data_IF_973012995092
#
_entry.id   IF_973012995092
#
_cell.length_a   1.000
_cell.length_b   1.000
_cell.length_c   1.000
_cell.angle_alpha   90.00
_cell.angle_beta   90.00
_cell.angle_gamma   90.00
#
_symmetry.space_group_name_H-M   'P 1'
#
loop_
_entity.id
_entity.type
_entity.pdbx_description
1 polymer ?
#
# COMPACT_ATOMS: atom_id res chain seq x y z
N UNK A 1 8.66 14.94 -6.22
CA UNK A 1 9.05 13.22 -6.77
C UNK A 1 8.73 12.64 -7.70
N UNK A 2 9.05 12.04 -9.28
CA UNK A 2 9.01 11.23 -9.90
C UNK A 2 8.05 10.16 -9.60
N UNK A 3 6.90 9.84 -10.79
CA UNK A 3 5.83 8.60 -10.20
C UNK A 3 6.67 7.65 -10.20
N UNK A 4 7.78 7.45 -10.81
CA UNK A 4 8.47 5.86 -11.18
C UNK A 4 9.09 5.75 -9.50
N UNK A 5 9.20 6.47 -8.62
CA UNK A 5 10.21 6.38 -7.25
C UNK A 5 9.16 6.19 -6.30
N UNK A 6 7.58 6.25 -6.75
CA UNK A 6 6.55 6.16 -5.49
C UNK A 6 6.31 4.72 -5.87
N UNK A 7 6.06 3.63 -4.33
CA UNK A 7 5.67 2.34 -4.43
C UNK A 7 4.04 2.39 -4.28
N UNK A 8 3.40 1.44 -5.29
CA UNK A 8 2.18 1.62 -5.39
C UNK A 8 1.71 0.39 -4.31
N UNK A 9 0.90 0.55 -3.92
CA UNK A 9 0.21 -0.63 -3.08
C UNK A 9 -1.32 -0.90 -3.86
N UNK A 10 -1.80 -1.86 -3.90
CA UNK A 10 -3.66 -2.26 -3.82
C UNK A 10 -3.86 -3.22 -3.26
N UNK A 11 -4.86 -3.73 -3.76
CA UNK A 11 -5.61 -4.72 -2.96
C UNK A 11 -6.08 -5.40 -4.10
N UNK A 12 -5.68 -6.98 -3.82
CA UNK A 12 -5.64 -8.37 -4.55
C UNK A 12 -6.42 -9.12 -3.33
N UNK A 13 -7.60 -9.79 -3.81
CA UNK A 13 -7.87 -11.11 -3.30
C UNK A 13 -7.75 -10.59 -1.69
N UNK A 14 -8.31 -9.94 -1.47
CA UNK A 14 -8.53 -9.49 -0.40
C UNK A 14 -7.55 -9.06 0.61
N UNK A 15 -5.93 -9.22 -0.05
CA UNK A 15 -4.85 -8.23 0.52
C UNK A 15 -4.48 -7.12 -0.11
N UNK A 16 -3.90 -6.56 0.80
CA UNK A 16 -2.89 -5.62 0.21
C UNK A 16 -1.47 -6.07 -0.03
N UNK A 17 -1.37 -5.38 -1.72
CA UNK A 17 0.38 -6.07 -1.67
C UNK A 17 0.85 -4.61 -2.29
N UNK A 18 2.41 -4.75 -2.89
CA UNK A 18 3.26 -3.96 -3.49
C UNK A 18 2.83 -3.90 -4.76
N UNK A 19 2.42 -3.16 -5.30
CA UNK A 19 2.48 -3.31 -6.97
C UNK A 19 3.69 -2.39 -7.78
N UNK A 20 4.52 -3.49 -7.62
CA UNK A 20 5.94 -2.40 -8.15
C UNK A 20 6.04 -2.46 -9.41
N UNK A 21 4.80 -2.79 -10.39
CA UNK A 21 5.36 -3.06 -11.38
C UNK A 21 3.95 -1.87 -12.16
N UNK A 22 3.27 -1.41 -11.08
CA UNK A 22 2.13 -0.68 -11.21
C UNK A 22 1.22 -0.81 -12.26
N UNK A 23 0.84 -2.14 -12.45
CA UNK A 23 0.23 -3.35 -13.56
C UNK A 23 -1.44 -3.47 -13.17
N UNK A 24 -1.39 -3.62 -11.73
CA UNK A 24 -2.47 -4.96 -11.07
C UNK A 24 -3.34 -3.39 -10.80
N UNK A 25 -4.49 -3.59 -11.12
CA UNK A 25 -6.33 -3.06 -11.54
C UNK A 25 -7.03 -2.84 -10.11
N UNK A 26 -7.51 -1.49 -10.27
CA UNK A 26 -7.97 -1.40 -9.35
C UNK A 26 -7.76 -0.28 -8.52
N UNK A 27 -7.95 0.20 -7.13
CA UNK A 27 -7.84 1.21 -6.23
C UNK A 27 -6.17 0.79 -6.00
N UNK A 28 -5.30 1.75 -6.12
CA UNK A 28 -3.87 2.15 -5.73
C UNK A 28 -3.97 3.22 -4.71
N UNK A 29 -2.94 2.88 -3.70
CA UNK A 29 -2.34 4.07 -2.68
C UNK A 29 -0.82 4.15 -2.80
N UNK A 30 -0.66 5.43 -3.55
CA UNK A 30 1.21 5.81 -3.43
C UNK A 30 1.80 5.87 -2.24
N UNK A 31 3.15 5.62 -2.16
CA UNK A 31 3.98 6.02 -0.73
C UNK A 31 5.49 6.29 -1.31
N UNK A 32 6.01 7.17 -0.52
CA UNK A 32 7.29 7.07 -1.09
C UNK A 32 8.05 6.12 -0.29
N UNK A 33 9.40 5.86 -0.83
CA UNK A 33 10.40 5.20 -0.51
C UNK A 33 10.32 5.15 1.16
N UNK A 34 10.44 6.66 0.97
CA UNK A 34 11.32 7.34 2.84
C UNK A 34 9.83 7.09 3.33
N UNK A 35 9.07 7.00 3.07
CA UNK A 35 7.82 6.86 3.70
C UNK A 35 7.35 5.40 4.20
N UNK A 36 7.78 4.24 3.78
CA UNK A 36 7.43 2.74 3.85
C UNK A 36 7.57 2.31 5.05
N UNK A 37 8.36 3.31 5.97
CA UNK A 37 9.08 2.29 7.27
C UNK A 37 8.00 2.77 8.10
N UNK A 38 6.84 4.33 7.73
CA UNK A 38 6.21 4.72 8.52
C UNK A 38 5.20 4.01 8.46
N UNK A 39 4.69 3.23 7.53
CA UNK A 39 3.46 2.13 7.30
C UNK A 39 3.15 1.49 8.84
N UNK A 40 4.40 1.60 9.47
CA UNK A 40 4.35 0.42 11.18
C UNK A 40 3.29 1.72 11.61
N UNK A 41 3.36 2.90 12.03
CA UNK A 41 2.97 3.54 12.35
C UNK A 41 1.13 3.88 12.19
N UNK A 42 0.41 3.77 13.37
CA UNK A 42 -0.85 3.19 13.08
C UNK A 42 -1.50 4.39 12.31
N UNK A 43 -1.44 5.76 12.72
CA UNK A 43 -2.31 6.87 11.60
C UNK A 43 -1.52 6.40 10.24
N UNK A 44 -0.35 6.25 9.51
CA UNK A 44 -0.13 6.10 8.08
C UNK A 44 -1.10 4.75 8.40
N UNK A 45 -0.89 3.67 8.43
CA UNK A 45 -1.75 2.35 8.64
C UNK A 45 -3.30 2.89 8.02
N UNK A 46 -3.67 3.49 8.93
CA UNK A 46 -4.76 3.75 8.76
C UNK A 46 -5.43 4.63 7.68
N UNK A 47 -4.22 5.77 7.61
CA UNK A 47 -4.40 6.61 5.98
C UNK A 47 -4.16 5.64 4.32
N UNK A 48 -3.66 4.67 4.32
CA UNK A 48 -3.42 3.44 3.57
C UNK A 48 -4.94 2.99 3.41
N UNK A 49 -5.22 2.12 4.51
CA UNK A 49 -6.57 0.97 4.56
C UNK A 49 -7.67 1.92 4.07
N UNK A 50 -7.94 3.42 4.62
CA UNK A 50 -8.45 4.49 3.94
C UNK A 50 -8.55 4.87 2.50
N UNK A 51 -7.52 5.10 1.83
CA UNK A 51 -7.50 5.49 0.30
C UNK A 51 -7.75 3.99 -0.43
N UNK A 52 -7.55 2.98 0.41
CA UNK A 52 -7.47 1.48 -0.11
C UNK A 52 -9.38 0.81 -0.29
N UNK A 53 -9.83 1.69 0.60
CA UNK A 53 -11.29 1.42 1.02
C UNK A 53 -11.79 0.39 2.10
N UNK A 54 -10.30 -0.05 2.33
CA UNK A 54 -10.42 -1.59 3.63
C UNK A 54 -11.40 -0.89 4.70
N UNK A 55 -12.48 -1.67 5.31
CA UNK A 55 -13.38 -1.60 6.44
C UNK A 55 -12.81 -1.86 7.33
N UNK A 56 -11.72 -3.32 7.85
CA UNK A 56 -11.53 -3.38 8.74
C UNK A 56 -9.57 -3.84 8.89
N UNK A 57 -9.48 -3.48 9.81
CA UNK A 57 -7.82 -3.73 10.04
C UNK A 57 -7.21 -4.83 10.31
N UNK A 58 -8.34 -5.88 9.89
CA UNK A 58 -7.99 -7.60 9.95
C UNK A 58 -6.97 -7.99 8.57
N UNK A 59 -7.02 -7.02 7.80
CA UNK A 59 -6.13 -7.59 6.72
C UNK A 59 -5.08 -7.34 6.77
N UNK A 60 -3.92 -8.60 6.22
CA UNK A 60 -2.88 -8.88 6.47
C UNK A 60 -1.85 -7.98 5.40
N UNK A 61 -1.09 -7.20 5.45
CA UNK A 61 -0.37 -6.04 4.45
C UNK A 61 0.83 -7.26 4.53
N UNK A 62 1.25 -7.73 3.06
CA UNK A 62 2.07 -8.48 2.47
C UNK A 62 3.20 -7.56 1.80
N UNK A 63 3.87 -6.83 2.28
CA UNK A 63 5.15 -6.45 1.97
C UNK A 63 6.48 -6.49 2.73
N UNK A 64 6.94 -7.95 2.40
CA UNK A 64 8.51 -8.18 2.86
C UNK A 64 9.11 -9.40 1.61
N UNK A 65 10.05 -8.89 1.01
CA UNK A 65 11.20 -10.01 0.44
C UNK A 65 10.79 -11.03 -0.32
N UNK A 66 10.75 -10.71 -1.57
CA UNK A 66 11.23 -11.03 -2.97
C UNK A 66 12.26 -10.35 -3.69
#
# INVERSE_FOLDING_TARGET
MPKKELLRFCVKENKIILDRFQKEGGRGAYICSDCLPKIKNLKTKRKLFYSLRIKTNLIEIEYEKQ
#
